data_IF_001714020538
#
_entry.id   IF_001714020538
#
_cell.length_a   1.000
_cell.length_b   1.000
_cell.length_c   1.000
_cell.angle_alpha   90.00
_cell.angle_beta   90.00
_cell.angle_gamma   90.00
#
_symmetry.space_group_name_H-M   'P 1'
#
loop_
_entity.id
_entity.type
_entity.pdbx_description
1 polymer ?
#
# COMPACT_ATOMS: atom_id res chain seq x y z
N UNK A 1 -1.55 15.94 -10.49
CA UNK A 1 -2.11 15.42 -8.96
C UNK A 1 -2.33 16.93 -8.60
N UNK A 2 -3.01 16.81 -7.40
CA UNK A 2 -3.30 17.75 -6.33
C UNK A 2 -2.20 18.12 -5.50
N UNK A 3 -1.42 19.15 -5.37
CA UNK A 3 -0.41 19.54 -4.59
C UNK A 3 -0.29 20.03 -3.32
N UNK A 4 -1.90 20.37 -3.31
CA UNK A 4 -2.40 20.93 -2.21
C UNK A 4 -2.59 19.70 -0.93
N UNK A 5 -2.65 18.68 -1.14
CA UNK A 5 -3.09 18.02 -0.24
C UNK A 5 -4.48 17.41 -0.01
N UNK A 6 -5.28 18.80 -0.02
CA UNK A 6 -6.57 18.62 0.28
C UNK A 6 -7.23 18.15 -0.77
N UNK A 7 -7.39 18.47 -2.37
CA UNK A 7 -7.88 17.67 -3.28
C UNK A 7 -7.90 16.28 -3.53
N UNK A 8 -7.39 15.62 -2.38
CA UNK A 8 -7.37 13.90 -2.15
C UNK A 8 -8.78 13.65 -1.94
N UNK A 9 -9.48 14.21 -1.59
CA UNK A 9 -11.31 13.94 -1.03
C UNK A 9 -11.91 13.88 -1.94
N UNK A 10 -11.78 14.40 -3.04
CA UNK A 10 -12.58 14.27 -4.59
C UNK A 10 -12.40 12.93 -5.15
N UNK A 11 -11.30 12.04 -4.63
CA UNK A 11 -11.07 10.67 -5.53
C UNK A 11 -11.91 9.60 -4.61
N UNK A 12 -12.41 8.60 -5.65
CA UNK A 12 -12.81 7.80 -5.53
C UNK A 12 -11.94 6.54 -4.51
N UNK A 13 -12.79 6.41 -3.05
CA UNK A 13 -11.86 5.32 -1.91
C UNK A 13 -10.96 4.55 -2.85
N UNK A 14 -11.97 3.50 -3.34
CA UNK A 14 -11.06 2.49 -4.33
C UNK A 14 -10.32 2.94 -5.36
N UNK A 15 -10.63 3.67 -6.03
CA UNK A 15 -9.73 4.53 -6.76
C UNK A 15 -8.35 4.99 -6.31
N UNK A 16 -8.40 5.39 -5.33
CA UNK A 16 -6.95 5.35 -4.60
C UNK A 16 -6.01 4.08 -4.34
N UNK A 17 -7.12 2.71 -3.78
CA UNK A 17 -6.34 1.94 -3.58
C UNK A 17 -6.08 1.29 -4.91
N UNK A 18 -6.69 1.69 -6.18
CA UNK A 18 -6.39 1.33 -7.22
C UNK A 18 -4.92 1.66 -7.93
N UNK A 19 -4.59 2.61 -7.55
CA UNK A 19 -3.46 3.74 -7.76
C UNK A 19 -2.07 3.19 -6.71
N UNK A 20 -2.77 2.83 -5.46
CA UNK A 20 -2.00 2.76 -4.11
C UNK A 20 -1.22 1.31 -4.41
N UNK A 21 -1.97 0.38 -5.53
CA UNK A 21 -1.64 -0.88 -5.88
C UNK A 21 -0.36 -0.95 -6.45
N UNK A 22 -0.35 0.17 -7.59
CA UNK A 22 0.71 0.14 -8.61
C UNK A 22 1.57 0.55 -8.06
N UNK A 23 1.68 1.71 -6.77
CA UNK A 23 2.91 2.13 -6.40
C UNK A 23 3.40 2.12 -5.52
N UNK A 24 2.88 0.45 -4.78
CA UNK A 24 3.41 -0.43 -3.79
C UNK A 24 4.19 -1.31 -4.23
N UNK A 25 3.41 -1.91 -5.39
CA UNK A 25 4.58 -2.78 -6.28
C UNK A 25 5.71 -2.07 -7.00
N UNK A 26 5.48 -1.15 -7.58
CA UNK A 26 6.68 -0.17 -7.68
C UNK A 26 7.98 -0.08 -7.03
N UNK A 27 7.13 -0.14 -5.88
CA UNK A 27 8.43 0.36 -4.42
C UNK A 27 8.68 -0.78 -4.06
N UNK A 28 8.24 -2.06 -4.23
CA UNK A 28 8.81 -3.58 -3.77
C UNK A 28 9.71 -3.78 -5.00
N UNK A 29 9.30 -3.64 -6.29
CA UNK A 29 10.22 -3.83 -7.30
C UNK A 29 11.69 -3.21 -7.47
N UNK A 30 11.44 -1.84 -7.18
CA UNK A 30 12.90 -1.17 -7.23
C UNK A 30 13.68 -1.50 -6.14
N UNK A 31 13.07 -1.90 -4.80
CA UNK A 31 13.66 -1.99 -3.69
C UNK A 31 14.57 -3.90 -4.03
N UNK A 32 13.77 -4.34 -4.92
CA UNK A 32 14.09 -5.68 -5.25
C UNK A 32 15.38 -5.53 -5.82
N UNK A 33 15.07 -4.44 -7.34
CA UNK A 33 16.31 -4.78 -7.92
C UNK A 33 17.03 -4.15 -7.35
N UNK A 34 17.41 -3.10 -6.78
CA UNK A 34 18.50 -2.46 -5.87
C UNK A 34 19.04 -3.19 -5.00
N UNK A 35 18.72 -3.93 -4.04
CA UNK A 35 19.19 -5.09 -2.89
C UNK A 35 19.57 -6.29 -3.63
N UNK A 36 19.37 -6.52 -5.28
CA UNK A 36 19.69 -7.73 -5.85
C UNK A 36 20.62 -7.41 -7.05
N UNK A 37 21.41 -6.87 -7.02
CA UNK A 37 22.15 -6.35 -8.63
C UNK A 37 22.02 -7.67 -9.69
N UNK A 38 22.52 -8.95 -9.07
CA UNK A 38 22.85 -9.92 -9.86
C UNK A 38 21.59 -10.87 -9.82
N UNK A 39 20.25 -10.48 -9.33
CA UNK A 39 19.06 -11.44 -9.39
C UNK A 39 18.49 -11.35 -11.32
N UNK A 40 18.00 -12.42 -11.45
CA UNK A 40 17.30 -12.47 -12.79
C UNK A 40 15.92 -12.19 -12.65
N UNK A 41 15.27 -11.22 -13.73
CA UNK A 41 13.88 -10.62 -13.81
C UNK A 41 13.23 -11.60 -13.55
N UNK A 42 13.06 -12.94 -13.21
CA UNK A 42 11.84 -14.10 -13.17
C UNK A 42 12.11 -14.37 -11.41
N UNK A 43 13.11 -14.25 -10.70
CA UNK A 43 13.56 -14.65 -9.35
C UNK A 43 13.01 -13.45 -8.86
N UNK A 44 12.89 -12.12 -9.55
CA UNK A 44 12.53 -10.47 -8.91
C UNK A 44 11.11 -10.71 -9.01
N UNK A 45 10.86 -11.01 -9.76
CA UNK A 45 8.89 -11.35 -10.27
C UNK A 45 8.60 -12.12 -9.17
N UNK A 46 8.77 -13.83 -8.52
CA UNK A 46 8.63 -14.37 -7.86
C UNK A 46 8.58 -13.78 -6.15
N UNK A 47 9.56 -13.23 -6.09
CA UNK A 47 9.85 -12.39 -4.84
C UNK A 47 8.76 -11.38 -4.76
N UNK A 48 8.66 -10.38 -5.55
CA UNK A 48 7.93 -9.58 -6.02
C UNK A 48 6.46 -9.86 -5.59
N UNK A 49 5.95 -11.06 -6.34
CA UNK A 49 4.46 -11.65 -6.04
C UNK A 49 4.13 -12.40 -4.58
N UNK A 50 5.31 -12.65 -4.21
CA UNK A 50 5.05 -13.39 -2.10
C UNK A 50 4.90 -11.80 -1.85
N UNK A 51 5.82 -10.39 -1.58
CA UNK A 51 5.52 -9.94 -0.72
C UNK A 51 4.58 -8.66 -1.22
N UNK A 52 3.47 -8.69 -2.62
CA UNK A 52 2.26 -8.23 -2.86
C UNK A 52 1.33 -8.96 -2.83
N UNK A 53 1.25 -9.73 -1.54
CA UNK A 53 0.29 -10.49 -1.31
C UNK A 53 -0.44 -9.74 -0.25
N UNK A 54 -1.94 -9.92 -0.34
CA UNK A 54 -3.16 -8.88 0.56
C UNK A 54 -2.30 -9.34 1.99
N UNK A 55 -1.93 -11.18 2.14
CA UNK A 55 -1.35 -11.14 3.25
C UNK A 55 -0.48 -10.39 4.39
N UNK A 56 0.76 -10.00 3.45
CA UNK A 56 1.73 -9.23 3.78
C UNK A 56 1.18 -7.64 3.96
N UNK A 57 0.31 -7.49 3.26
CA UNK A 57 -0.12 -5.78 3.19
C UNK A 57 -0.94 -5.83 4.63
N UNK A 58 -2.01 -6.72 4.59
CA UNK A 58 -2.61 -6.59 5.93
C UNK A 58 -1.51 -7.00 7.30
N UNK A 59 -0.26 -7.56 7.10
CA UNK A 59 0.31 -7.43 8.54
C UNK A 59 1.16 -6.34 8.70
N UNK A 60 1.68 -5.58 7.10
CA UNK A 60 2.13 -4.27 7.39
C UNK A 60 1.12 -2.96 7.94
N UNK A 61 0.14 -2.82 7.45
CA UNK A 61 -0.89 -1.74 8.30
C UNK A 61 -0.79 -2.37 9.79
N UNK A 62 -1.08 -3.40 10.05
CA UNK A 62 -0.94 -3.44 11.54
C UNK A 62 0.49 -2.54 12.34
N UNK A 63 1.43 -2.87 11.55
CA UNK A 63 2.53 -2.62 11.80
C UNK A 63 2.70 -1.02 11.72
N UNK A 64 1.69 -0.44 10.58
CA UNK A 64 1.49 0.78 10.92
C UNK A 64 0.52 1.73 11.64
N UNK A 65 -0.42 1.29 11.53
CA UNK A 65 -1.14 1.75 12.77
C UNK A 65 -0.87 2.79 13.63
N UNK A 66 -0.05 1.97 15.12
CA UNK A 66 0.53 3.12 15.79
C UNK A 66 1.17 4.22 15.39
N UNK A 67 1.84 4.27 14.19
CA UNK A 67 2.27 5.66 13.41
C UNK A 67 1.83 6.39 13.29
N UNK A 68 0.31 6.28 12.75
CA UNK A 68 -0.36 7.32 11.76
C UNK A 68 -0.60 8.24 12.71
N UNK A 69 -0.88 9.47 12.16
CA UNK A 69 -1.08 10.99 12.29
C UNK A 69 -2.71 10.18 12.35
N UNK A 70 -3.53 11.57 12.74
CA UNK A 70 -5.06 11.72 12.58
C UNK A 70 -5.08 11.86 11.38
N UNK A 71 -4.75 12.26 10.27
CA UNK A 71 -5.17 12.34 9.12
C UNK A 71 -5.36 11.20 8.48
N UNK A 72 -3.85 10.29 8.84
CA UNK A 72 -3.66 8.82 7.86
C UNK A 72 -4.68 7.72 8.53
N UNK A 73 -4.86 8.23 10.21
CA UNK A 73 -5.44 7.37 10.58
C UNK A 73 -7.21 7.37 9.86
N UNK A 74 -7.79 8.44 9.60
CA UNK A 74 -8.87 8.76 9.44
C UNK A 74 -8.84 8.45 7.72
N UNK A 75 -7.56 8.35 6.92
CA UNK A 75 -7.44 7.60 5.38
C UNK A 75 -7.78 6.36 5.67
N UNK A 76 -6.82 5.67 6.51
CA UNK A 76 -6.93 4.33 7.04
C UNK A 76 -8.25 3.46 7.18
N UNK A 77 -9.22 4.47 8.00
CA UNK A 77 -10.61 3.82 8.04
C UNK A 77 -11.52 3.71 7.13
N UNK A 78 -11.44 5.01 6.32
CA UNK A 78 -11.70 5.48 5.03
C UNK A 78 -11.29 3.73 4.31
N UNK A 79 -10.02 3.56 3.89
CA UNK A 79 -9.94 2.36 3.03
C UNK A 79 -10.53 0.91 3.73
N UNK A 80 -10.20 1.01 5.11
CA UNK A 80 -10.66 -0.46 5.48
C UNK A 80 -12.35 -0.40 5.39
N UNK A 81 -13.17 0.69 5.38
CA UNK A 81 -14.94 0.80 5.20
C UNK A 81 -15.40 0.85 3.93
N UNK A 82 -14.13 0.72 3.04
CA UNK A 82 -14.42 1.13 1.51
C UNK A 82 -16.00 -0.07 0.54
N UNK A 83 -15.47 -1.07 1.12
CA UNK A 83 -16.45 -2.06 0.97
C UNK A 83 -15.52 -2.54 -0.55
N UNK A 84 -15.70 -2.99 -1.84
CA UNK A 84 -15.42 -3.45 -2.63
C UNK A 84 -15.25 -4.71 -2.96
N UNK A 85 -14.74 -5.47 -4.08
CA UNK A 85 -15.28 -6.87 -4.86
C UNK A 85 -14.26 -7.63 -3.98
N UNK A 86 -14.78 -8.08 -2.81
CA UNK A 86 -13.76 -9.32 -2.33
C UNK A 86 -12.91 -10.60 -2.85
N UNK A 87 -12.38 -11.05 -3.56
CA UNK A 87 -12.38 -12.14 -3.90
C UNK A 87 -12.67 -13.34 -3.14
N UNK A 88 -13.08 -14.39 -4.31
CA UNK A 88 -13.63 -15.70 -3.64
C UNK A 88 -12.93 -16.34 -2.86
N UNK A 89 -13.18 -16.52 -1.79
CA UNK A 89 -12.62 -17.46 -0.65
C UNK A 89 -11.41 -16.49 0.24
N UNK A 90 -11.15 -15.78 -0.24
CA UNK A 90 -10.59 -14.30 0.66
C UNK A 90 -11.29 -13.99 2.34
N UNK A 91 -10.23 -13.93 3.05
CA UNK A 91 -10.74 -13.70 4.11
C UNK A 91 -10.85 -11.79 4.51
N UNK A 92 -12.06 -11.81 4.92
CA UNK A 92 -12.07 -10.32 5.10
C UNK A 92 -12.18 -9.44 5.67
N UNK A 93 -11.23 -9.71 6.54
CA UNK A 93 -10.40 -9.12 7.50
C UNK A 93 -9.16 -9.04 6.99
N UNK A 94 -8.59 -9.68 6.33
CA UNK A 94 -7.26 -9.40 5.80
C UNK A 94 -7.33 -8.42 4.07
N UNK A 95 -8.31 -8.77 3.70
CA UNK A 95 -8.91 -8.11 2.25
C UNK A 95 -9.38 -6.68 2.96
N UNK A 96 -9.89 -6.55 3.67
CA UNK A 96 -9.93 -5.23 4.31
C UNK A 96 -8.94 -4.00 4.77
N UNK A 97 -8.26 -4.79 5.41
CA UNK A 97 -6.38 -4.63 5.76
C UNK A 97 -5.68 -3.98 4.67
N UNK A 98 -5.31 -4.57 3.51
CA UNK A 98 -4.86 -4.85 2.44
C UNK A 98 -5.60 -3.59 1.81
N UNK A 99 -6.69 -3.34 1.44
CA UNK A 99 -7.36 -2.31 1.16
C UNK A 99 -6.89 -0.94 1.22
N UNK A 100 -7.30 -1.15 2.35
CA UNK A 100 -6.60 -0.05 3.94
C UNK A 100 -5.07 0.24 3.69
N UNK A 101 -4.21 -0.32 3.32
CA UNK A 101 -2.90 -0.44 3.29
C UNK A 101 -3.08 0.26 1.49
N UNK A 102 -3.36 -0.07 0.97
CA UNK A 102 -3.58 0.72 -0.86
C UNK A 102 -3.82 1.90 -0.70
N UNK A 103 -5.16 2.39 -0.40
CA UNK A 103 -5.60 3.99 0.16
C UNK A 103 -4.88 4.36 0.95
N UNK A 104 -4.15 4.02 1.64
CA UNK A 104 -2.87 4.90 2.16
C UNK A 104 -1.79 4.90 1.57
N UNK A 105 -1.40 4.04 0.49
CA UNK A 105 -0.20 4.14 0.06
C UNK A 105 -0.66 5.55 -1.27
N UNK A 106 -2.17 4.87 -1.80
CA UNK A 106 -2.72 6.02 -3.62
C UNK A 106 -2.37 7.54 -2.64
N UNK A 107 -2.96 7.58 -1.55
CA UNK A 107 -2.89 8.96 -0.36
C UNK A 107 -1.60 9.57 -0.33
N UNK A 108 -0.92 9.25 0.06
CA UNK A 108 0.22 9.88 0.17
C UNK A 108 1.14 10.31 -1.05
N UNK A 109 1.10 9.06 -2.07
CA UNK A 109 1.48 9.39 -3.34
C UNK A 109 0.84 10.68 -4.37
N UNK A 110 -0.48 11.00 -4.29
CA UNK A 110 -1.30 11.84 -4.70
C UNK A 110 -1.08 13.16 -4.10
N UNK A 111 -0.44 13.37 -2.62
CA UNK A 111 -0.38 14.45 -1.88
C UNK A 111 1.20 14.89 -1.60
N UNK A 112 1.97 14.13 -2.89
CA UNK A 112 3.22 14.48 -3.10
C UNK A 112 4.13 14.26 -1.38
N UNK A 113 3.64 12.97 -0.80
CA UNK A 113 4.29 12.66 0.41
C UNK A 113 4.99 11.35 0.58
N UNK A 114 5.89 11.76 -0.62
CA UNK A 114 6.99 10.81 -0.99
C UNK A 114 7.82 10.22 0.32
N UNK A 115 8.41 11.10 1.06
CA UNK A 115 9.01 10.48 2.71
C UNK A 115 8.23 9.89 3.17
N UNK A 116 7.49 10.25 3.61
CA UNK A 116 6.35 9.67 4.85
C UNK A 116 6.03 7.89 3.86
N UNK A 117 5.73 8.04 2.92
CA UNK A 117 5.34 6.66 1.93
C UNK A 117 6.57 5.89 2.30
N UNK A 118 7.41 6.05 1.95
CA UNK A 118 8.97 5.31 2.08
C UNK A 118 9.42 5.10 3.53
N UNK A 119 9.51 6.02 4.50
CA UNK A 119 9.43 5.58 5.88
C UNK A 119 8.38 5.10 6.21
N UNK A 120 7.49 4.92 5.73
CA UNK A 120 5.94 3.70 6.16
C UNK A 120 6.63 2.50 5.63
N UNK A 121 6.34 2.54 4.52
CA UNK A 121 6.83 0.98 3.54
C UNK A 121 8.37 0.37 4.15
N UNK A 122 9.05 1.34 5.05
CA UNK A 122 10.41 0.65 5.33
C UNK A 122 9.76 -0.39 6.58
N UNK A 123 8.73 -0.23 7.32
CA UNK A 123 8.32 -1.39 8.03
C UNK A 123 7.73 -2.64 7.62
N UNK A 124 7.90 -2.71 6.36
CA UNK A 124 7.31 -4.30 6.16
C UNK A 124 8.46 -5.06 6.20
N UNK A 125 7.79 -6.46 6.54
CA UNK A 125 9.07 -7.69 6.28
C UNK A 125 9.58 -8.27 5.24
N UNK A 126 10.77 -7.95 5.08
CA UNK A 126 11.71 -8.49 4.05
C UNK A 126 12.10 -9.85 4.27
N UNK A 127 12.21 -10.62 3.13
CA UNK A 127 12.37 -12.09 3.32
C UNK A 127 12.91 -12.38 2.05
#
# INVERSE_FOLDING_TARGET
MNEDGAGWRGYNVLALAWLGDAVFELWVRERLLTGGAAAKADELHTRAVALVQAKNQAELILRLQPLLTEEEAYVYRLGRNAGGRRPQGADLLTYRRATALEVLVGYWHVTGQKTRLEEMLENMAWK
#
